data_IF_422415490332
#
_entry.id   IF_422415490332
#
_cell.length_a   1.000
_cell.length_b   1.000
_cell.length_c   1.000
_cell.angle_alpha   90.00
_cell.angle_beta   90.00
_cell.angle_gamma   90.00
#
_symmetry.space_group_name_H-M   'P 1'
#
loop_
_entity.id
_entity.type
_entity.pdbx_description
1 polymer ?
#
# COMPACT_ATOMS: atom_id res chain seq x y z
N UNK A 1 2.76 -31.50 -13.67
CA UNK A 1 3.44 -30.61 -12.77
C UNK A 1 2.93 -29.65 -13.03
N UNK A 2 3.02 -29.02 -11.66
CA UNK A 2 2.37 -27.47 -11.44
C UNK A 2 3.05 -26.06 -12.54
N UNK A 3 2.73 -25.20 -13.08
CA UNK A 3 3.71 -24.40 -13.51
C UNK A 3 3.35 -22.83 -13.11
N UNK A 4 4.36 -22.27 -12.33
CA UNK A 4 4.08 -20.69 -11.92
C UNK A 4 4.81 -19.96 -12.94
N UNK A 5 4.06 -19.13 -13.96
CA UNK A 5 4.12 -17.83 -14.61
C UNK A 5 4.01 -16.46 -13.73
N UNK A 6 5.10 -15.82 -14.17
CA UNK A 6 4.71 -14.28 -14.02
C UNK A 6 5.05 -13.58 -15.49
N UNK A 7 3.66 -12.84 -15.37
CA UNK A 7 3.46 -11.98 -16.81
C UNK A 7 3.36 -10.48 -16.42
N UNK A 8 4.05 -9.49 -16.76
CA UNK A 8 3.86 -8.19 -16.78
C UNK A 8 2.60 -7.56 -17.67
N UNK A 9 1.89 -8.51 -18.75
CA UNK A 9 1.08 -8.32 -19.38
C UNK A 9 -0.18 -9.44 -19.57
N UNK A 10 -1.06 -10.00 -19.25
CA UNK A 10 -1.58 -11.33 -19.15
C UNK A 10 -2.38 -10.94 -20.72
N UNK A 11 -1.45 -12.72 -20.71
CA UNK A 11 -1.78 -12.85 -22.44
C UNK A 11 -3.21 -12.84 -22.67
N UNK A 12 -3.78 -12.17 -23.85
CA UNK A 12 -5.15 -11.91 -24.46
C UNK A 12 -5.97 -13.22 -24.28
N UNK A 13 -5.36 -14.37 -24.47
CA UNK A 13 -6.01 -15.90 -24.82
C UNK A 13 -6.34 -16.13 -23.32
N UNK A 14 -5.46 -15.75 -22.28
CA UNK A 14 -5.65 -16.19 -20.47
C UNK A 14 -6.65 -15.01 -20.10
N UNK A 15 -6.77 -13.90 -20.67
CA UNK A 15 -8.30 -12.91 -19.86
C UNK A 15 -9.25 -13.50 -19.42
N UNK A 16 -10.26 -14.32 -20.59
CA UNK A 16 -11.25 -14.55 -20.10
C UNK A 16 -11.59 -15.87 -18.76
N UNK A 17 -9.96 -16.52 -19.12
CA UNK A 17 -10.11 -17.43 -17.76
C UNK A 17 -10.01 -16.86 -16.57
N UNK A 18 -8.62 -15.86 -16.94
CA UNK A 18 -8.37 -15.06 -15.60
C UNK A 18 -9.56 -14.52 -14.57
N UNK A 19 -10.38 -13.57 -15.78
CA UNK A 19 -11.43 -13.05 -14.93
C UNK A 19 -12.20 -14.05 -14.62
N UNK A 20 -12.71 -14.95 -14.96
CA UNK A 20 -13.95 -16.05 -14.35
C UNK A 20 -13.26 -16.27 -13.04
N UNK A 21 -11.74 -16.58 -13.14
CA UNK A 21 -11.35 -17.63 -11.71
C UNK A 21 -10.79 -16.27 -10.78
N UNK A 22 -10.92 -15.02 -11.13
CA UNK A 22 -11.05 -13.99 -10.23
C UNK A 22 -12.84 -13.59 -9.46
N UNK A 23 -13.26 -13.35 -10.62
CA UNK A 23 -14.99 -13.11 -9.77
C UNK A 23 -15.34 -14.85 -9.28
N UNK A 24 -15.10 -16.11 -9.52
CA UNK A 24 -15.18 -17.38 -8.65
C UNK A 24 -14.88 -16.54 -7.17
N UNK A 25 -13.84 -16.36 -6.76
CA UNK A 25 -13.45 -15.13 -5.48
C UNK A 25 -13.55 -14.24 -4.98
N UNK A 26 -14.83 -14.09 -5.97
CA UNK A 26 -15.66 -12.41 -5.76
C UNK A 26 -14.54 -11.45 -5.84
N UNK A 27 -13.57 -11.02 -6.59
CA UNK A 27 -12.34 -9.97 -7.01
C UNK A 27 -12.64 -9.80 -8.53
N UNK A 28 -11.97 -8.92 -8.60
CA UNK A 28 -12.17 -8.23 -10.15
C UNK A 28 -10.80 -8.08 -10.93
N UNK A 29 -10.66 -7.92 -11.66
CA UNK A 29 -9.22 -7.35 -12.52
C UNK A 29 -9.42 -5.80 -12.15
N UNK A 30 -8.94 -5.44 -12.08
CA UNK A 30 -8.88 -3.73 -11.89
C UNK A 30 -7.46 -3.04 -13.15
N UNK A 31 -6.98 -4.00 -13.87
CA UNK A 31 -6.06 -3.42 -14.83
C UNK A 31 -4.88 -2.63 -14.40
N UNK A 32 -4.33 -2.52 -13.40
CA UNK A 32 -3.69 -1.67 -12.97
C UNK A 32 -2.17 -2.20 -12.08
N UNK A 33 -2.43 -4.08 -12.53
CA UNK A 33 -1.14 -4.89 -11.66
C UNK A 33 0.08 -4.38 -12.91
N UNK A 34 1.12 -4.51 -11.82
CA UNK A 34 2.53 -4.34 -12.77
C UNK A 34 3.18 -5.53 -12.98
N UNK A 35 2.70 -7.07 -12.07
CA UNK A 35 3.00 -8.01 -12.58
C UNK A 35 1.90 -8.86 -12.32
N UNK A 36 1.70 -10.10 -12.90
CA UNK A 36 0.11 -10.87 -12.44
C UNK A 36 1.75 -12.19 -12.11
N UNK A 37 1.35 -13.04 -11.30
CA UNK A 37 1.87 -14.55 -10.78
C UNK A 37 0.40 -15.38 -10.85
N UNK A 38 0.70 -16.75 -12.19
CA UNK A 38 -0.33 -17.79 -12.35
C UNK A 38 0.45 -19.04 -11.92
N UNK A 39 -0.27 -19.76 -11.00
CA UNK A 39 -0.14 -21.32 -11.00
C UNK A 39 -1.32 -21.93 -11.85
N UNK A 40 -0.75 -22.49 -12.93
CA UNK A 40 -1.58 -23.44 -13.90
C UNK A 40 -1.20 -24.96 -13.31
N UNK A 41 -2.00 -25.59 -13.58
CA UNK A 41 -2.34 -26.70 -13.60
C UNK A 41 -1.43 -27.59 -15.26
N UNK A 42 -1.05 -28.87 -15.12
CA UNK A 42 -0.62 -29.65 -16.89
C UNK A 42 -1.27 -29.20 -17.85
N UNK A 43 -2.95 -29.33 -17.29
CA UNK A 43 -3.82 -28.82 -17.96
C UNK A 43 -4.49 -27.20 -18.87
N UNK A 44 -3.48 -26.33 -18.02
CA UNK A 44 -3.53 -24.83 -18.28
C UNK A 44 -4.61 -24.36 -17.79
N UNK A 45 -5.16 -24.82 -16.33
CA UNK A 45 -6.34 -24.33 -15.37
C UNK A 45 -5.69 -23.88 -14.53
N UNK A 46 -6.36 -22.09 -14.12
CA UNK A 46 -5.45 -21.28 -13.18
C UNK A 46 -6.19 -22.11 -11.86
N UNK A 47 -5.02 -22.82 -11.23
CA UNK A 47 -5.15 -23.55 -9.45
C UNK A 47 -4.91 -22.07 -8.43
N UNK A 48 -4.13 -20.73 -8.52
CA UNK A 48 -4.09 -19.81 -8.19
C UNK A 48 -3.34 -18.75 -9.06
N UNK A 49 -3.73 -17.43 -8.39
CA UNK A 49 -3.05 -16.42 -8.95
C UNK A 49 -3.04 -15.16 -8.21
N UNK A 50 -2.48 -14.17 -8.38
CA UNK A 50 -2.05 -12.89 -7.46
C UNK A 50 -1.41 -11.83 -8.37
N UNK A 51 -1.69 -10.42 -7.79
CA UNK A 51 -1.23 -9.30 -8.78
C UNK A 51 -0.07 -8.66 -7.74
N UNK A 52 1.00 -7.70 -8.46
CA UNK A 52 1.26 -6.88 -7.38
C UNK A 52 1.25 -5.42 -8.36
N UNK A 53 0.88 -4.25 -7.85
CA UNK A 53 0.53 -3.17 -8.20
C UNK A 53 1.54 -2.06 -7.17
N UNK A 54 2.60 -1.31 -7.79
CA UNK A 54 3.31 -0.69 -7.03
C UNK A 54 4.26 -1.67 -5.90
N UNK A 55 3.49 -1.57 -4.65
CA UNK A 55 3.54 -2.06 -3.41
C UNK A 55 2.89 -2.84 -2.98
N UNK A 56 2.13 -3.11 -3.37
CA UNK A 56 0.57 -3.53 -2.98
C UNK A 56 0.39 -5.10 -3.66
N UNK A 57 0.37 -6.29 -2.80
CA UNK A 57 -0.14 -7.35 -3.48
C UNK A 57 -2.11 -7.66 -3.34
N UNK A 58 -2.19 -7.85 -4.60
CA UNK A 58 -3.43 -8.00 -4.29
C UNK A 58 -4.59 -8.99 -5.51
N UNK A 59 -5.14 -9.39 -5.40
CA UNK A 59 -6.09 -10.29 -6.72
C UNK A 59 -5.38 -11.49 -6.05
N UNK A 60 -5.33 -11.99 -4.97
CA UNK A 60 -4.32 -13.22 -4.54
C UNK A 60 -5.49 -14.28 -4.26
N UNK A 61 -6.21 -15.16 -5.50
CA UNK A 61 -7.21 -16.24 -5.31
C UNK A 61 -6.19 -17.75 -4.99
N UNK A 62 -6.76 -18.88 -4.45
CA UNK A 62 -6.67 -19.89 -5.18
C UNK A 62 -8.25 -21.13 -5.08
N UNK A 63 -7.69 -21.70 -6.43
CA UNK A 63 -9.01 -22.48 -6.54
C UNK A 63 -9.00 -23.70 -5.39
N UNK A 64 -10.64 -23.77 -5.16
CA UNK A 64 -10.66 -24.81 -4.01
C UNK A 64 -9.79 -26.40 -3.98
N UNK A 65 -9.56 -26.74 -4.90
CA UNK A 65 -8.91 -27.81 -5.35
C UNK A 65 -7.42 -27.86 -5.18
N UNK A 66 -6.69 -26.61 -4.76
CA UNK A 66 -5.29 -26.27 -4.38
C UNK A 66 -5.11 -25.79 -3.43
N UNK A 67 -6.20 -25.42 -2.40
CA UNK A 67 -5.93 -25.19 -1.55
C UNK A 67 -5.56 -26.22 -0.01
N UNK A 68 -4.59 -25.78 0.92
CA UNK A 68 -3.68 -26.71 1.45
C UNK A 68 -2.49 -27.01 0.83
N UNK A 69 -2.13 -26.98 -0.14
CA UNK A 69 -1.32 -27.56 -1.59
C UNK A 69 0.30 -26.29 -1.11
N UNK A 70 -0.03 -25.23 -0.50
CA UNK A 70 1.04 -24.50 -0.72
C UNK A 70 0.68 -23.72 -1.77
N UNK A 71 -0.40 -23.34 -2.46
CA UNK A 71 -0.55 -22.52 -4.02
C UNK A 71 -0.54 -20.98 -3.39
N UNK A 72 -1.32 -20.53 -2.51
CA UNK A 72 -0.91 -19.21 -1.65
C UNK A 72 0.44 -19.00 -1.61
N UNK A 73 1.26 -19.61 -1.30
CA UNK A 73 2.84 -19.49 -0.62
C UNK A 73 3.52 -19.49 -1.67
N UNK A 74 3.48 -19.84 -3.17
CA UNK A 74 3.98 -20.26 -4.16
C UNK A 74 3.60 -18.70 -4.76
N UNK A 75 2.59 -18.59 -5.13
CA UNK A 75 2.10 -16.90 -5.31
C UNK A 75 2.65 -15.74 -4.69
N UNK A 76 2.95 -15.96 -3.76
CA UNK A 76 2.54 -14.78 -2.40
C UNK A 76 4.33 -14.74 -2.83
N UNK A 77 5.03 -15.83 -2.56
CA UNK A 77 6.78 -15.49 -2.51
C UNK A 77 7.45 -15.11 -3.93
N UNK A 78 6.63 -15.55 -5.23
CA UNK A 78 6.88 -14.95 -6.52
C UNK A 78 6.60 -13.04 -6.23
N UNK A 79 5.09 -13.11 -5.93
CA UNK A 79 5.11 -11.41 -6.10
C UNK A 79 6.61 -10.58 -5.23
N UNK A 80 6.73 -11.32 -3.76
CA UNK A 80 7.45 -11.09 -2.94
C UNK A 80 8.72 -10.36 -3.31
N UNK A 81 9.47 -11.56 -4.24
CA UNK A 81 10.59 -11.72 -5.17
C UNK A 81 10.32 -10.52 -6.71
N UNK A 82 9.09 -10.63 -6.91
CA UNK A 82 8.72 -9.49 -7.92
C UNK A 82 9.39 -7.55 -7.37
N UNK A 83 8.64 -7.95 -6.16
CA UNK A 83 8.19 -6.13 -5.50
C UNK A 83 9.69 -5.87 -4.62
N UNK A 84 10.69 -6.99 -4.81
CA UNK A 84 11.96 -6.66 -4.00
C UNK A 84 12.98 -6.51 -5.09
N UNK A 85 12.87 -6.96 -6.38
CA UNK A 85 13.36 -6.81 -7.78
C UNK A 85 13.39 -5.24 -8.35
N UNK A 86 11.88 -4.72 -7.94
CA UNK A 86 11.69 -3.47 -8.44
C UNK A 86 12.22 -2.16 -7.13
N UNK A 87 12.91 -2.95 -6.00
CA UNK A 87 12.89 -1.99 -5.08
C UNK A 87 12.25 -1.42 -4.17
N UNK A 88 11.24 -2.27 -3.75
CA UNK A 88 10.26 -2.52 -3.36
C UNK A 88 9.75 -3.27 -2.02
N UNK A 89 10.33 -2.57 -0.89
CA UNK A 89 10.87 -4.16 -0.35
C UNK A 89 9.97 -3.62 1.12
N UNK A 90 9.15 -3.06 1.07
CA UNK A 90 7.99 -2.91 2.34
C UNK A 90 6.64 -3.17 1.62
N UNK A 91 6.13 -4.05 0.77
CA UNK A 91 5.06 -4.40 0.02
C UNK A 91 3.99 -4.46 1.28
N UNK A 92 2.32 -4.42 1.01
CA UNK A 92 1.73 -4.28 2.00
C UNK A 92 0.51 -5.40 1.16
N UNK A 93 -0.55 -5.53 1.99
CA UNK A 93 -1.85 -6.61 1.10
C UNK A 93 -3.10 -6.23 1.99
N UNK A 94 -4.13 -6.06 1.49
CA UNK A 94 -5.32 -6.28 1.63
C UNK A 94 -6.03 -7.53 2.09
N UNK A 95 -6.73 -8.25 2.28
CA UNK A 95 -7.09 -9.24 2.89
C UNK A 95 -8.42 -9.26 4.00
N UNK A 96 -9.60 -10.51 3.53
CA UNK A 96 -10.30 -10.57 4.70
C UNK A 96 -9.64 -11.04 6.42
N UNK A 97 -10.24 -10.34 7.45
CA UNK A 97 -9.68 -10.55 9.08
C UNK A 97 -9.36 -12.33 8.75
N UNK A 98 -10.32 -13.16 8.41
CA UNK A 98 -10.67 -14.55 8.43
C UNK A 98 -8.91 -15.30 8.34
N UNK A 99 -8.27 -14.13 6.70
CA UNK A 99 -7.12 -14.80 6.32
C UNK A 99 -6.24 -14.54 7.60
N UNK A 100 -6.27 -13.64 8.20
CA UNK A 100 -4.99 -13.17 9.39
C UNK A 100 -3.62 -14.27 9.32
N UNK A 101 -3.92 -15.69 9.90
CA UNK A 101 -3.17 -16.44 9.98
C UNK A 101 -2.07 -16.90 8.92
N UNK A 102 -2.93 -16.95 7.98
CA UNK A 102 -2.15 -17.36 6.59
C UNK A 102 -1.27 -16.41 6.14
N UNK A 103 -1.20 -15.02 6.03
CA UNK A 103 -0.40 -14.60 5.60
C UNK A 103 0.44 -13.51 6.82
N UNK A 104 0.40 -13.89 8.13
CA UNK A 104 0.94 -14.06 8.84
C UNK A 104 2.32 -15.10 9.03
N UNK A 105 1.78 -16.53 8.76
CA UNK A 105 2.86 -17.46 8.45
C UNK A 105 3.69 -16.94 6.95
N UNK A 106 3.25 -16.03 6.23
CA UNK A 106 3.90 -15.93 4.94
C UNK A 106 4.58 -14.57 5.42
N UNK A 107 4.74 -13.79 6.45
CA UNK A 107 5.53 -12.93 7.01
C UNK A 107 4.83 -11.61 7.34
N UNK A 108 3.59 -11.61 6.65
CA UNK A 108 2.33 -10.11 6.72
C UNK A 108 2.60 -9.95 8.31
N UNK A 109 1.92 -8.87 8.61
CA UNK A 109 1.70 -8.44 9.88
C UNK A 109 0.77 -7.21 10.00
N UNK A 110 -0.22 -7.81 10.95
CA UNK A 110 -1.42 -6.75 10.66
C UNK A 110 -0.95 -4.77 10.77
N UNK A 111 -1.85 -4.32 10.23
CA UNK A 111 -0.93 -2.88 10.02
C UNK A 111 -2.81 -2.05 10.83
N UNK A 112 -3.81 -2.63 10.27
CA UNK A 112 -5.18 -2.08 10.92
C UNK A 112 -6.48 -2.91 10.26
N UNK A 113 -7.31 -2.76 10.96
CA UNK A 113 -8.61 -4.28 10.51
C UNK A 113 -9.46 -3.27 11.04
N UNK A 114 -10.84 -3.61 10.23
CA UNK A 114 -12.15 -3.47 9.82
C UNK A 114 -12.90 -4.88 10.07
N UNK A 115 -14.34 -4.91 10.41
CA UNK A 115 -14.98 -5.78 10.52
C UNK A 115 -15.06 -6.70 9.30
N UNK A 116 -14.31 -6.27 8.20
CA UNK A 116 -14.60 -6.96 6.64
C UNK A 116 -13.12 -6.83 5.87
N UNK A 117 -12.59 -6.09 6.48
CA UNK A 117 -10.52 -5.83 5.58
C UNK A 117 -9.98 -6.06 6.89
N UNK A 118 -8.80 -6.53 6.39
CA UNK A 118 -7.62 -6.76 7.37
C UNK A 118 -6.40 -5.70 6.63
N UNK A 119 -5.61 -4.72 6.68
CA UNK A 119 -4.40 -4.08 5.47
C UNK A 119 -3.25 -4.70 6.74
N UNK A 120 -1.99 -5.11 6.00
CA UNK A 120 -0.79 -6.21 6.13
C UNK A 120 0.05 -5.49 6.01
N UNK A 121 1.46 -5.48 7.06
CA UNK A 121 2.86 -5.34 6.00
C UNK A 121 3.81 -6.58 5.78
N UNK A 122 4.52 -6.47 4.63
CA UNK A 122 5.57 -7.68 5.03
C UNK A 122 6.63 -6.69 5.76
N UNK A 123 6.66 -6.50 7.06
CA UNK A 123 7.58 -5.72 8.11
C UNK A 123 7.25 -5.47 9.53
N UNK A 124 7.46 -6.42 9.87
CA UNK A 124 7.41 -6.16 11.50
C UNK A 124 7.28 -5.07 12.13
N UNK A 125 6.40 -4.29 12.65
CA UNK A 125 6.72 -2.95 13.14
C UNK A 125 7.05 -2.00 12.23
N UNK A 126 6.38 -2.13 11.20
CA UNK A 126 6.64 -0.92 10.52
C UNK A 126 5.77 0.42 11.01
N UNK A 127 4.74 0.31 11.10
CA UNK A 127 3.68 1.74 12.08
C UNK A 127 3.87 1.67 12.87
N UNK A 128 4.29 1.40 14.11
CA UNK A 128 5.10 1.66 15.29
C UNK A 128 6.43 2.14 14.87
N UNK A 129 7.46 1.56 14.61
CA UNK A 129 8.32 2.60 13.98
C UNK A 129 8.52 3.96 12.99
N UNK A 130 7.12 4.23 12.31
CA UNK A 130 6.82 5.38 11.44
C UNK A 130 6.58 6.34 12.80
N UNK A 131 5.64 5.30 13.88
CA UNK A 131 4.76 6.46 15.04
C UNK A 131 6.33 6.81 15.20
N UNK A 132 6.92 6.17 16.25
CA UNK A 132 8.33 6.31 16.86
C UNK A 132 8.87 7.15 15.92
N UNK A 133 9.00 7.75 15.19
CA UNK A 133 9.72 8.78 13.84
C UNK A 133 8.81 10.29 14.11
N UNK A 134 8.10 10.03 14.26
CA UNK A 134 7.45 11.62 14.80
C UNK A 134 7.75 12.48 15.93
N UNK A 135 7.82 13.46 16.03
CA UNK A 135 7.95 14.40 16.67
C UNK A 135 7.00 14.06 18.15
N UNK A 136 7.55 13.94 19.08
CA UNK A 136 6.53 13.60 20.47
C UNK A 136 6.15 14.67 21.01
N UNK A 137 4.49 14.73 20.97
CA UNK A 137 3.69 15.76 21.89
C UNK A 137 2.61 15.49 22.83
N UNK A 138 3.17 15.06 24.12
CA UNK A 138 1.89 14.96 25.31
C UNK A 138 0.90 15.66 25.07
N UNK A 139 -0.18 15.71 24.77
CA UNK A 139 -1.49 16.72 24.32
C UNK A 139 -2.30 16.33 23.14
N UNK A 140 -3.38 17.35 23.50
CA UNK A 140 -4.09 17.69 22.52
C UNK A 140 -3.63 17.97 21.31
N UNK A 141 -4.02 17.50 19.57
CA UNK A 141 -2.74 18.24 18.61
C UNK A 141 -3.47 17.63 17.23
N UNK A 142 -3.60 18.73 16.38
CA UNK A 142 -3.89 19.09 15.39
C UNK A 142 -3.47 17.91 14.34
N UNK A 143 -3.90 17.64 13.02
CA UNK A 143 -3.38 17.38 11.62
C UNK A 143 -4.40 17.86 10.51
N UNK A 144 -3.17 17.99 9.77
CA UNK A 144 -3.00 18.78 8.40
C UNK A 144 -2.15 17.55 7.42
N UNK A 145 -2.98 16.95 6.79
CA UNK A 145 -2.20 16.50 5.31
C UNK A 145 -2.77 17.06 4.10
N UNK A 146 -1.34 17.07 3.17
CA UNK A 146 -1.61 18.11 2.34
C UNK A 146 -0.29 17.45 0.99
N UNK A 147 -0.70 17.35 -0.14
CA UNK A 147 0.12 17.04 -1.15
C UNK A 147 1.30 18.41 -1.16
N UNK A 148 1.25 19.60 -0.96
CA UNK A 148 1.90 20.73 -1.36
C UNK A 148 2.74 20.09 -2.62
N UNK A 149 2.40 20.46 -3.81
CA UNK A 149 3.24 20.26 -5.13
C UNK A 149 2.58 21.16 -6.35
N UNK A 150 3.23 22.33 -5.84
CA UNK A 150 4.36 23.12 -4.65
C UNK A 150 3.41 23.74 -3.62
N UNK A 151 4.19 23.80 -2.62
CA UNK A 151 3.56 24.61 -1.31
C UNK A 151 2.87 26.45 -1.97
N UNK A 152 2.15 26.11 -1.95
CA UNK A 152 1.24 27.68 -2.13
C UNK A 152 0.89 28.48 -0.57
N UNK A 153 0.37 29.97 -1.21
CA UNK A 153 -0.16 30.30 0.09
C UNK A 153 -1.28 29.99 0.49
N UNK A 154 -1.86 29.04 -0.52
CA UNK A 154 -3.47 28.99 0.05
C UNK A 154 -2.46 27.76 1.05
N UNK A 155 -2.02 26.58 1.41
CA UNK A 155 -1.77 25.67 1.68
C UNK A 155 -1.08 26.70 3.43
N UNK A 156 0.00 27.72 3.17
CA UNK A 156 0.16 28.29 4.56
C UNK A 156 -0.81 29.15 5.08
N UNK A 157 -2.01 29.79 4.16
CA UNK A 157 -3.19 29.82 5.38
C UNK A 157 -3.86 28.76 6.08
N UNK A 158 -3.50 27.55 5.13
CA UNK A 158 -4.71 26.35 6.03
C UNK A 158 -3.57 26.33 7.09
N UNK A 159 -2.27 26.11 7.12
CA UNK A 159 -1.75 25.80 8.23
C UNK A 159 -1.60 26.61 9.39
N UNK A 160 -1.75 27.91 9.14
CA UNK A 160 -1.83 29.17 10.34
C UNK A 160 -2.94 29.33 10.57
N UNK A 161 -4.19 28.77 9.72
CA UNK A 161 -5.43 28.79 11.04
C UNK A 161 -5.47 27.57 11.46
N UNK A 162 -5.23 26.33 10.91
CA UNK A 162 -5.31 24.75 11.80
C UNK A 162 -4.13 25.30 13.45
N UNK A 163 -2.71 25.81 13.03
CA UNK A 163 -2.03 26.46 14.19
C UNK A 163 -2.41 26.79 15.39
N UNK A 164 -3.05 28.14 14.61
CA UNK A 164 -4.00 29.02 16.04
C UNK A 164 -5.22 28.35 16.54
N UNK A 165 -5.44 27.35 16.56
CA UNK A 165 -6.85 26.35 16.95
C UNK A 165 -6.20 25.37 17.52
N UNK A 166 -5.58 24.65 17.57
CA UNK A 166 -4.79 23.89 18.70
C UNK A 166 -3.36 24.09 19.14
N UNK A 167 -3.17 23.93 20.19
CA UNK A 167 -1.86 22.93 21.11
C UNK A 167 -0.22 23.23 20.06
N UNK A 168 -0.64 22.04 19.56
CA UNK A 168 0.14 21.25 18.64
C UNK A 168 -0.13 21.22 17.41
N UNK A 169 0.75 21.36 16.31
CA UNK A 169 0.03 21.23 14.62
C UNK A 169 0.88 20.04 14.19
N UNK A 170 0.32 18.62 13.57
CA UNK A 170 1.07 17.84 12.79
C UNK A 170 0.72 18.43 11.14
N UNK A 171 1.85 18.33 10.71
CA UNK A 171 1.32 18.95 9.11
C UNK A 171 2.24 17.63 8.04
N UNK A 172 1.40 16.87 7.55
CA UNK A 172 2.04 15.37 7.09
C UNK A 172 1.86 15.69 5.69
N UNK A 173 3.27 15.77 4.75
CA UNK A 173 3.60 15.69 3.78
C UNK A 173 3.12 14.25 2.83
N UNK A 174 2.60 14.52 1.66
CA UNK A 174 2.82 13.50 1.42
C UNK A 174 3.85 12.66 0.39
N UNK A 175 4.24 11.48 0.99
CA UNK A 175 5.99 10.83 1.06
C UNK A 175 5.31 10.23 -0.78
N UNK A 176 4.59 10.01 -1.68
CA UNK A 176 4.50 9.60 -2.60
C UNK A 176 5.03 10.63 -4.06
N UNK A 177 5.90 9.91 -4.82
CA UNK A 177 6.57 10.67 -5.66
C UNK A 177 5.33 10.53 -6.85
N UNK A 178 4.35 11.63 -6.94
CA UNK A 178 3.67 12.04 -7.77
C UNK A 178 3.72 13.31 -7.77
N UNK A 179 3.81 14.09 -9.08
CA UNK A 179 3.29 15.45 -9.29
C UNK A 179 4.56 16.01 -9.37
N UNK A 180 5.18 17.40 -10.43
CA UNK A 180 5.79 18.24 -10.47
C UNK A 180 7.18 18.42 -9.78
N UNK A 181 6.87 17.98 -8.07
CA UNK A 181 8.17 18.16 -7.26
C UNK A 181 8.88 16.96 -6.33
N UNK A 182 10.00 16.68 -6.48
CA UNK A 182 10.07 15.34 -5.36
C UNK A 182 9.56 15.68 -4.16
N UNK A 183 9.25 14.80 -3.86
CA UNK A 183 8.60 14.12 -2.45
C UNK A 183 9.41 15.02 -0.76
N UNK A 184 11.00 15.17 -1.25
CA UNK A 184 11.76 15.40 -0.65
C UNK A 184 11.70 17.17 -0.91
N UNK A 185 11.50 17.53 -2.01
CA UNK A 185 11.01 18.93 -2.12
C UNK A 185 10.41 19.82 -1.35
N UNK A 186 9.35 19.04 -1.76
CA UNK A 186 7.61 19.39 -1.24
C UNK A 186 7.98 19.70 0.67
N UNK A 187 8.25 18.57 1.17
CA UNK A 187 8.81 18.65 2.39
C UNK A 187 9.61 19.68 2.91
N UNK A 188 10.58 19.70 1.95
CA UNK A 188 11.67 21.07 2.66
C UNK A 188 10.60 22.44 2.59
N UNK A 189 10.11 22.59 0.98
CA UNK A 189 9.07 23.63 1.22
C UNK A 189 8.16 24.14 2.20
N UNK A 190 7.67 23.28 2.76
CA UNK A 190 6.57 23.00 4.01
C UNK A 190 7.13 23.66 4.50
N UNK A 191 8.79 22.77 5.40
CA UNK A 191 9.26 23.06 6.41
C UNK A 191 9.68 24.51 6.81
N UNK A 192 10.23 25.28 5.59
CA UNK A 192 10.92 26.49 5.39
C UNK A 192 9.58 27.20 5.62
N UNK A 193 8.17 27.45 4.58
CA UNK A 193 7.25 27.82 4.74
C UNK A 193 6.44 28.23 5.76
N UNK A 194 7.04 26.92 6.98
CA UNK A 194 5.75 27.50 8.57
C UNK A 194 7.34 27.51 9.42
N UNK A 195 8.47 27.84 9.09
CA UNK A 195 9.33 28.09 9.77
C UNK A 195 9.17 28.71 11.40
N UNK A 196 8.15 29.98 11.49
CA UNK A 196 7.87 31.18 12.07
C UNK A 196 6.58 30.56 13.02
N UNK A 197 6.31 29.20 12.88
CA UNK A 197 4.88 28.42 13.45
C UNK A 197 5.36 27.71 14.51
N UNK A 198 5.56 28.33 15.92
CA UNK A 198 6.41 27.30 16.94
C UNK A 198 5.60 26.08 17.23
N UNK A 199 4.08 26.33 17.27
CA UNK A 199 3.37 24.68 17.13
C UNK A 199 3.82 23.99 16.19
N UNK A 200 4.17 24.01 15.30
CA UNK A 200 4.22 23.35 13.94
C UNK A 200 5.32 22.39 13.77
N UNK A 201 4.86 21.10 14.04
CA UNK A 201 5.65 20.19 13.17
C UNK A 201 5.89 18.99 11.67
N UNK A 202 6.43 19.62 10.95
CA UNK A 202 6.18 18.85 9.62
C UNK A 202 6.90 18.10 9.27
N UNK A 203 6.33 16.97 9.18
CA UNK A 203 6.45 15.43 8.85
C UNK A 203 6.29 14.73 7.53
N UNK A 204 6.99 13.66 7.20
CA UNK A 204 6.80 13.40 5.99
C UNK A 204 5.50 12.03 6.23
N UNK A 205 4.24 11.79 5.64
CA UNK A 205 3.67 10.80 5.52
C UNK A 205 3.81 9.77 5.53
N UNK A 206 5.37 9.11 4.96
CA UNK A 206 6.06 7.66 4.96
C UNK A 206 4.46 6.89 4.20
N UNK A 207 4.61 6.03 4.38
CA UNK A 207 3.81 4.54 3.83
C UNK A 207 2.15 4.58 4.41
N UNK A 208 1.65 5.41 5.48
CA UNK A 208 0.74 5.55 6.07
C UNK A 208 -0.28 6.73 5.85
N UNK A 209 0.04 7.61 5.23
CA UNK A 209 -0.69 8.76 5.26
C UNK A 209 -1.16 8.86 3.74
N UNK A 210 -2.04 8.61 3.74
CA UNK A 210 -2.49 8.87 2.42
C UNK A 210 -1.32 8.70 1.50
N UNK A 211 -0.83 6.76 0.98
CA UNK A 211 -0.42 6.69 0.18
C UNK A 211 -1.28 5.48 -0.70
N UNK A 212 0.11 4.81 -2.08
CA UNK A 212 -0.96 4.48 -2.79
C UNK A 212 -1.42 3.19 -2.44
N UNK A 213 -0.35 2.47 -0.70
CA UNK A 213 -0.56 1.10 -0.07
C UNK A 213 -2.38 1.59 0.51
N UNK A 214 -2.01 2.71 1.18
CA UNK A 214 -3.42 3.30 2.09
C UNK A 214 -4.82 3.64 1.80
N UNK A 215 -4.05 4.55 0.71
CA UNK A 215 -5.66 5.29 -0.53
C UNK A 215 -5.22 5.05 -1.65
N UNK A 216 -4.94 4.35 -2.77
CA UNK A 216 -4.93 4.16 -3.93
C UNK A 216 -5.91 5.41 -4.74
N UNK A 217 -7.56 5.49 -4.40
CA UNK A 217 -7.74 6.37 -4.95
C UNK A 217 -7.73 7.69 -5.37
N UNK A 218 -6.69 7.61 -4.21
CA UNK A 218 -6.39 9.72 -4.13
C UNK A 218 -5.36 9.53 -5.35
N UNK A 219 -4.13 8.64 -6.19
CA UNK A 219 -3.90 8.83 -7.01
C UNK A 219 -4.10 8.10 -8.18
N UNK A 220 -5.50 8.19 -8.93
CA UNK A 220 -6.48 7.71 -10.00
C UNK A 220 -6.83 9.10 -10.75
#
# INVERSE_FOLDING_TARGET
>A
MNDLRIVTALPLSLRPAYEAFLASAGLRDEGDADCTALLLSGGGAILACGSLSGRVLKQIAVAPQAEGDGACAQIVTALLRQSAQRGAVHPFLYTKPKNARLFRSLGFFPVAETADMLMMEHRRGGVERYLASLPAYDGESGAVVCHANPFTRGHRHLVEYAAARCPHLYVFVLSEETGDFPAADRLELVRRGTEDLPNVDVVPGGDYIISRATFPAYFL
#
